data_IF_339432449784
#
_entry.id   IF_339432449784
#
_cell.length_a   1.000
_cell.length_b   1.000
_cell.length_c   1.000
_cell.angle_alpha   90.00
_cell.angle_beta   90.00
_cell.angle_gamma   90.00
#
_symmetry.space_group_name_H-M   'P 1'
#
loop_
_entity.id
_entity.type
_entity.pdbx_description
1 polymer ?
#
# COMPACT_ATOMS: atom_id res chain seq x y z
N UNK A 1 -9.03 3.49 -4.81
CA UNK A 1 -9.81 3.37 -3.35
C UNK A 1 -11.67 3.59 -2.61
N UNK A 2 -12.07 2.81 -2.64
CA UNK A 2 -13.66 3.61 -1.81
C UNK A 2 -13.00 3.76 -0.17
N UNK A 3 -12.54 3.52 0.10
CA UNK A 3 -12.05 3.85 2.03
C UNK A 3 -10.39 4.82 2.23
N UNK A 4 -10.29 5.38 2.91
CA UNK A 4 -8.78 5.80 2.84
C UNK A 4 -7.96 5.54 3.92
N UNK A 5 -6.85 5.22 4.05
CA UNK A 5 -6.15 4.53 4.88
C UNK A 5 -4.95 6.14 5.84
N UNK A 6 -4.78 6.02 6.71
CA UNK A 6 -4.36 7.16 7.70
C UNK A 6 -3.33 6.62 8.76
N UNK A 7 -2.26 6.64 8.71
CA UNK A 7 -1.41 6.88 9.99
C UNK A 7 -0.59 8.07 10.69
N UNK A 8 -1.01 7.82 11.77
CA UNK A 8 -0.59 9.28 12.55
C UNK A 8 -1.16 10.36 11.66
N UNK A 9 -2.62 10.47 11.46
CA UNK A 9 -2.98 11.48 10.82
C UNK A 9 -2.49 12.02 9.23
N UNK A 10 -1.55 11.34 8.70
CA UNK A 10 -1.03 11.80 7.31
C UNK A 10 -1.86 10.12 6.53
N UNK A 11 -2.12 10.97 5.36
CA UNK A 11 -2.73 10.22 4.35
C UNK A 11 -1.61 9.19 3.60
N UNK A 12 -2.44 7.73 3.52
CA UNK A 12 -1.75 7.17 2.83
C UNK A 12 -2.38 6.61 1.44
N UNK A 13 -2.07 6.89 0.35
CA UNK A 13 -2.83 7.29 -0.54
C UNK A 13 -2.37 6.71 -1.74
N UNK A 14 -1.20 5.55 -1.54
CA UNK A 14 -0.53 4.89 -3.06
C UNK A 14 -0.55 3.57 -2.53
N UNK A 15 -0.80 2.66 -3.19
CA UNK A 15 -0.45 1.16 -2.97
C UNK A 15 0.84 0.72 -2.41
N UNK A 16 1.90 1.55 -3.02
CA UNK A 16 3.60 0.72 -2.35
C UNK A 16 3.18 1.60 -1.05
N UNK A 17 2.82 2.68 -0.47
CA UNK A 17 2.71 2.98 0.89
C UNK A 17 1.76 2.87 1.93
N UNK A 18 0.78 2.51 1.09
CA UNK A 18 -0.47 1.93 1.82
C UNK A 18 -0.45 0.84 2.84
N UNK A 19 0.24 -0.67 2.46
CA UNK A 19 0.66 -2.05 3.34
C UNK A 19 2.21 -1.82 3.86
N UNK A 20 1.60 -0.94 4.90
CA UNK A 20 2.97 -0.70 6.22
C UNK A 20 2.84 -1.27 6.89
N UNK A 21 3.77 -2.13 7.83
CA UNK A 21 3.77 -2.76 8.93
C UNK A 21 3.18 -2.16 10.01
N UNK A 22 2.38 -2.49 10.76
CA UNK A 22 1.68 -2.19 12.25
C UNK A 22 2.40 -2.45 13.05
N UNK A 23 3.12 -2.02 13.74
CA UNK A 23 4.41 -2.55 14.89
C UNK A 23 3.76 -1.01 15.69
N UNK A 24 4.27 -1.57 17.20
CA UNK A 24 4.22 -0.46 18.35
C UNK A 24 2.44 0.52 18.58
N UNK A 25 1.78 -0.19 18.02
CA UNK A 25 0.38 0.57 17.75
C UNK A 25 -0.04 0.77 19.03
N UNK A 26 -0.68 2.25 19.05
CA UNK A 26 -1.35 2.21 20.28
C UNK A 26 -2.67 2.06 20.49
N UNK A 27 -3.41 2.49 18.78
CA UNK A 27 -4.93 2.21 18.71
C UNK A 27 -4.87 1.99 17.17
N UNK A 28 -5.85 1.60 16.35
CA UNK A 28 -6.62 1.28 15.30
C UNK A 28 -8.55 2.01 14.96
N UNK A 29 -8.68 2.73 14.17
CA UNK A 29 -9.80 3.22 14.01
C UNK A 29 -10.83 2.91 12.90
N UNK A 30 -11.89 2.34 12.57
CA UNK A 30 -12.39 1.97 11.76
C UNK A 30 -13.67 3.03 11.26
N UNK A 31 -13.37 4.34 10.39
CA UNK A 31 -14.99 5.03 10.07
C UNK A 31 -15.69 4.61 9.61
N UNK A 32 -17.49 3.84 9.52
CA UNK A 32 -17.72 3.32 8.65
C UNK A 32 -18.77 4.82 7.85
N UNK A 33 -18.80 4.74 6.10
CA UNK A 33 -19.56 5.44 5.74
C UNK A 33 -18.46 6.99 5.01
N UNK A 34 -19.05 7.51 4.63
CA UNK A 34 -18.53 8.62 3.90
C UNK A 34 -17.80 9.76 4.98
N UNK A 35 -16.92 10.10 5.05
CA UNK A 35 -15.81 10.89 5.76
C UNK A 35 -15.31 11.85 5.07
N UNK A 36 -16.19 12.40 3.78
CA UNK A 36 -15.20 13.32 2.96
C UNK A 36 -14.93 14.65 3.73
N UNK A 37 -15.95 14.67 4.52
CA UNK A 37 -15.69 16.28 5.45
C UNK A 37 -14.79 16.26 6.34
N UNK A 38 -14.19 15.15 7.11
CA UNK A 38 -13.38 15.45 7.89
C UNK A 38 -11.78 14.73 7.38
N UNK A 39 -11.98 13.74 6.41
CA UNK A 39 -10.19 13.10 5.99
C UNK A 39 -10.43 13.28 4.49
N UNK A 40 -11.04 14.09 3.81
CA UNK A 40 -11.31 14.87 2.54
C UNK A 40 -11.02 13.53 1.51
N UNK A 41 -10.62 13.35 0.24
CA UNK A 41 -10.62 12.69 -1.03
C UNK A 41 -10.60 11.29 -0.29
N UNK A 42 -10.90 10.71 -1.47
CA UNK A 42 -11.00 8.90 -0.91
C UNK A 42 -11.51 8.27 0.18
N UNK A 43 -12.14 8.48 0.91
CA UNK A 43 -13.07 8.60 2.16
C UNK A 43 -14.46 8.27 1.83
N UNK A 44 -15.27 7.75 0.25
CA UNK A 44 -16.42 7.74 0.15
C UNK A 44 -17.12 6.39 1.50
N UNK A 45 -16.20 5.58 0.87
CA UNK A 45 -16.62 4.13 1.88
C UNK A 45 -16.45 4.19 3.13
N UNK A 46 -15.46 4.97 3.74
CA UNK A 46 -14.48 5.10 5.21
C UNK A 46 -13.41 5.46 4.87
N UNK A 47 -13.17 5.24 6.17
CA UNK A 47 -12.24 5.61 6.93
C UNK A 47 -10.97 4.55 7.59
N UNK A 48 -9.84 4.30 7.59
CA UNK A 48 -9.02 3.56 8.68
C UNK A 48 -8.00 4.74 8.72
N UNK A 49 -8.11 4.49 10.55
CA UNK A 49 -6.63 5.18 10.88
C UNK A 49 -6.03 4.21 11.56
N UNK A 50 -4.61 4.35 12.37
CA UNK A 50 -3.77 3.87 12.97
C UNK A 50 -2.59 4.84 13.45
N UNK A 51 -3.13 4.94 14.79
CA UNK A 51 -2.17 5.65 15.57
C UNK A 51 -0.82 5.04 16.09
N UNK A 52 0.56 5.49 15.98
CA UNK A 52 1.66 4.25 16.73
C UNK A 52 1.92 5.14 18.33
N UNK A 53 2.17 4.94 19.27
CA UNK A 53 2.52 5.38 20.52
C UNK A 53 3.72 6.39 19.96
N UNK A 54 3.05 7.58 20.80
CA UNK A 54 4.39 8.10 20.87
C UNK A 54 5.32 8.12 22.06
N UNK A 55 6.35 8.88 22.13
CA UNK A 55 7.15 8.85 22.85
C UNK A 55 6.33 9.44 24.44
N UNK A 56 7.00 8.66 25.26
CA UNK A 56 5.96 9.72 26.70
C UNK A 56 6.87 10.18 27.71
N UNK A 57 6.59 11.81 27.99
CA UNK A 57 7.15 12.22 28.67
C UNK A 57 7.32 11.64 30.25
N UNK A 58 8.56 11.56 31.03
CA UNK A 58 8.26 11.00 32.61
C UNK A 58 8.45 9.21 32.30
N UNK A 59 8.22 8.49 31.47
CA UNK A 59 7.76 7.36 31.49
C UNK A 59 9.22 6.68 30.81
N UNK A 60 9.62 6.11 31.66
CA UNK A 60 10.89 4.65 31.01
C UNK A 60 10.14 3.30 31.02
N UNK A 61 10.03 3.31 30.08
CA UNK A 61 9.22 1.10 29.28
C UNK A 61 9.67 1.17 28.36
N UNK A 62 10.30 -0.31 28.36
CA UNK A 62 11.15 -0.79 27.17
C UNK A 62 9.65 -2.41 27.17
N UNK A 63 9.29 -3.19 25.69
CA UNK A 63 8.79 -4.31 25.44
C UNK A 63 9.99 -4.79 24.35
N UNK A 64 9.66 -5.77 24.53
CA UNK A 64 10.16 -6.96 23.02
C UNK A 64 9.40 -8.43 23.32
N UNK A 65 8.93 -8.50 22.09
CA UNK A 65 8.07 -9.33 21.60
C UNK A 65 8.98 -10.42 20.66
N UNK A 66 8.57 -11.77 20.90
CA UNK A 66 9.45 -12.76 19.84
C UNK A 66 8.02 -13.94 20.05
N UNK A 67 8.15 -14.07 18.08
CA UNK A 67 7.28 -15.24 18.15
C UNK A 67 8.27 -15.70 16.70
N UNK A 68 8.05 -17.44 16.93
CA UNK A 68 8.78 -18.12 16.27
C UNK A 68 7.47 -19.26 16.04
N UNK A 69 7.98 -19.43 15.02
CA UNK A 69 7.20 -20.77 14.23
C UNK A 69 7.52 -22.53 13.51
N UNK A 70 6.98 -22.70 12.77
CA UNK A 70 7.23 -23.51 11.45
C UNK A 70 7.70 -22.53 10.28
N UNK A 71 8.66 -23.71 9.13
CA UNK A 71 8.92 -22.88 8.03
C UNK A 71 9.61 -21.30 8.40
N UNK A 72 10.48 -21.07 9.26
CA UNK A 72 11.95 -20.02 9.59
C UNK A 72 10.61 -18.75 10.01
N UNK A 73 9.31 -19.14 10.58
CA UNK A 73 8.58 -18.33 10.83
C UNK A 73 9.30 -17.40 11.90
N UNK A 74 9.80 -16.34 11.93
CA UNK A 74 10.23 -15.75 12.85
C UNK A 74 9.59 -14.07 13.18
N UNK A 75 9.20 -13.57 14.16
CA UNK A 75 8.93 -11.97 14.63
C UNK A 75 9.43 -11.50 16.00
N UNK A 76 10.25 -10.71 15.13
CA UNK A 76 10.61 -9.34 16.14
C UNK A 76 9.98 -8.08 16.83
N UNK A 77 9.45 -7.63 17.33
CA UNK A 77 8.99 -6.25 17.91
C UNK A 77 9.63 -5.98 18.97
N UNK A 78 9.77 -4.60 19.09
CA UNK A 78 9.98 -3.79 20.70
C UNK A 78 10.30 -2.66 20.24
N UNK A 79 10.54 -1.93 21.39
CA UNK A 79 10.43 -0.43 21.79
C UNK A 79 11.05 0.00 23.17
N UNK A 80 11.72 1.09 23.19
CA UNK A 80 12.12 1.61 24.28
C UNK A 80 11.97 3.28 24.47
N UNK A 81 11.18 3.42 25.23
CA UNK A 81 10.82 4.80 25.47
C UNK A 81 11.89 5.48 26.46
N UNK A 82 12.81 6.85 26.36
CA UNK A 82 13.87 7.69 27.02
C UNK A 82 13.01 8.87 27.41
N UNK A 83 12.84 9.13 28.69
CA UNK A 83 12.46 10.54 29.13
C UNK A 83 13.98 11.23 29.26
N UNK A 84 13.55 12.11 28.32
CA UNK A 84 15.73 12.89 28.27
C UNK A 84 15.73 13.88 29.42
N UNK A 85 14.71 14.30 28.98
CA UNK A 85 13.94 15.93 30.63
C UNK A 85 12.80 15.84 30.82
N UNK A 86 12.37 16.74 31.67
CA UNK A 86 10.80 16.97 32.05
C UNK A 86 9.83 17.22 31.16
N UNK A 87 10.58 17.64 29.48
CA UNK A 87 10.06 18.44 28.55
C UNK A 87 10.09 17.62 27.61
N UNK A 88 11.09 16.95 27.31
CA UNK A 88 11.23 15.93 26.20
C UNK A 88 11.41 14.05 26.41
N UNK A 89 10.96 13.57 25.74
CA UNK A 89 11.01 12.01 25.64
C UNK A 89 11.41 11.69 24.02
N UNK A 90 11.81 10.51 23.87
CA UNK A 90 12.08 9.70 22.35
C UNK A 90 11.98 8.41 23.01
N UNK A 91 11.41 7.74 21.79
CA UNK A 91 10.91 6.42 21.49
C UNK A 91 11.24 6.13 20.29
N UNK A 92 12.38 5.00 20.67
CA UNK A 92 12.58 4.17 19.32
C UNK A 92 11.62 2.76 19.48
N UNK A 93 11.48 2.48 18.26
CA UNK A 93 10.81 0.72 18.21
C UNK A 93 11.36 0.18 17.00
N UNK A 94 11.48 -1.15 16.65
CA UNK A 94 11.88 -1.68 15.82
C UNK A 94 10.87 -2.61 15.63
N UNK A 95 10.51 -3.36 14.20
CA UNK A 95 10.08 -4.54 13.95
C UNK A 95 10.96 -5.45 12.63
N UNK A 96 10.81 -6.53 12.99
CA UNK A 96 11.41 -7.42 11.72
C UNK A 96 10.64 -8.69 12.11
N UNK A 97 10.44 -9.24 10.63
CA UNK A 97 9.58 -10.59 10.30
C UNK A 97 9.42 -11.27 9.07
N UNK A 98 9.79 -12.40 9.12
CA UNK A 98 10.32 -13.71 8.06
C UNK A 98 9.24 -14.88 8.21
N UNK A 99 9.29 -15.55 7.15
CA UNK A 99 8.43 -16.66 7.05
C UNK A 99 8.90 -16.99 5.58
N UNK A 100 9.48 -18.52 5.62
CA UNK A 100 9.69 -19.12 4.41
C UNK A 100 8.52 -19.48 3.48
N UNK A 101 8.60 -19.52 1.86
CA UNK A 101 7.29 -20.05 1.36
C UNK A 101 6.65 -21.42 1.84
N UNK A 102 5.14 -21.55 1.93
CA UNK A 102 4.75 -22.99 1.96
C UNK A 102 4.53 -23.13 0.44
N UNK A 103 4.06 -22.66 -0.74
CA UNK A 103 3.92 -23.05 -2.04
C UNK A 103 4.84 -23.37 -2.76
N UNK A 104 4.89 -24.46 -3.18
CA UNK A 104 6.40 -25.29 -3.86
C UNK A 104 5.65 -24.60 -5.25
N UNK A 105 6.70 -24.35 -5.79
CA UNK A 105 6.79 -23.94 -7.50
C UNK A 105 7.40 -25.18 -8.36
N UNK A 106 6.40 -26.09 -8.98
CA UNK A 106 7.17 -26.99 -9.97
C UNK A 106 7.94 -26.73 -10.66
N UNK A 107 7.84 -25.53 -11.48
CA UNK A 107 8.36 -25.44 -12.26
C UNK A 107 9.76 -24.44 -12.21
N UNK A 108 10.24 -23.39 -10.96
CA UNK A 108 11.70 -22.80 -10.15
C UNK A 108 11.84 -23.87 -9.19
N UNK A 109 11.10 -24.89 -8.69
CA UNK A 109 11.89 -25.79 -7.77
C UNK A 109 12.00 -24.66 -6.09
N UNK A 110 11.51 -23.40 -6.36
CA UNK A 110 11.16 -22.70 -5.22
C UNK A 110 10.05 -22.96 -4.10
N UNK A 111 10.25 -22.67 -2.64
CA UNK A 111 8.99 -22.23 -2.04
C UNK A 111 8.44 -20.72 -1.83
N UNK A 112 7.42 -20.39 -2.93
CA UNK A 112 6.82 -19.27 -2.59
C UNK A 112 5.62 -18.76 -1.63
N UNK A 113 4.87 -17.75 -1.50
CA UNK A 113 4.54 -17.40 -0.54
C UNK A 113 5.27 -16.96 0.62
N UNK A 114 6.56 -16.56 0.47
CA UNK A 114 7.54 -15.87 1.58
C UNK A 114 7.12 -14.66 1.93
N UNK A 115 7.67 -14.18 2.92
CA UNK A 115 7.72 -12.57 3.43
C UNK A 115 9.50 -12.26 4.44
N UNK A 116 9.64 -10.86 3.70
CA UNK A 116 10.93 -10.87 4.79
C UNK A 116 10.46 -8.70 4.59
N UNK A 117 9.71 -8.61 6.26
CA UNK A 117 10.30 -7.00 6.12
C UNK A 117 10.73 -6.42 7.79
N UNK A 118 11.25 -5.79 7.57
CA UNK A 118 12.58 -4.69 8.42
C UNK A 118 11.63 -3.31 8.54
N UNK A 119 11.41 -2.86 10.04
CA UNK A 119 10.75 -1.76 10.09
C UNK A 119 11.45 -0.99 11.35
N UNK A 120 11.89 0.34 11.34
CA UNK A 120 12.36 1.22 12.54
C UNK A 120 11.66 2.60 12.56
N UNK A 121 11.14 2.87 13.56
CA UNK A 121 10.61 4.04 14.09
C UNK A 121 11.25 5.07 14.80
N UNK A 122 11.70 6.07 15.12
CA UNK A 122 12.21 6.91 15.99
C UNK A 122 11.28 8.21 16.07
N UNK A 123 10.60 8.48 17.12
CA UNK A 123 9.26 9.48 18.16
C UNK A 123 9.78 10.57 19.10
N UNK A 124 9.88 11.56 18.73
CA UNK A 124 10.14 12.69 19.74
C UNK A 124 8.96 12.62 20.47
N UNK A 125 9.14 13.63 20.98
CA UNK A 125 7.84 14.44 21.87
C UNK A 125 8.59 15.36 22.77
N UNK A 126 8.23 16.98 22.42
CA UNK A 126 8.65 17.92 23.36
C UNK A 126 7.21 18.73 24.45
N UNK A 127 7.03 18.77 25.27
CA UNK A 127 6.07 19.24 25.45
C UNK A 127 6.43 20.58 26.76
N UNK A 128 5.84 21.94 26.67
CA UNK A 128 5.79 22.91 27.50
C UNK A 128 3.88 23.64 27.61
N UNK A 129 4.15 24.65 28.93
CA UNK A 129 2.63 24.77 28.76
C UNK A 129 1.44 25.03 28.01
N UNK A 130 2.22 25.64 26.85
CA UNK A 130 1.11 25.72 25.50
C UNK A 130 1.53 25.35 24.47
N UNK A 131 2.84 24.36 24.28
CA UNK A 131 3.06 23.51 23.48
C UNK A 131 3.60 22.47 23.23
N UNK A 132 2.92 21.71 22.50
CA UNK A 132 3.21 19.94 22.16
C UNK A 132 4.26 20.07 20.83
N UNK A 133 4.78 19.43 20.56
CA UNK A 133 5.15 18.78 19.72
C UNK A 133 6.07 17.57 19.40
N UNK A 134 5.11 17.03 18.40
CA UNK A 134 5.66 15.03 18.24
C UNK A 134 6.21 15.38 16.90
N UNK A 135 7.13 14.11 16.62
CA UNK A 135 7.93 13.93 15.57
C UNK A 135 8.26 12.81 15.46
N UNK A 136 7.92 12.00 13.93
CA UNK A 136 7.95 10.56 13.91
C UNK A 136 8.61 10.27 12.21
N UNK A 137 10.03 9.68 12.18
CA UNK A 137 10.82 9.10 11.57
C UNK A 137 10.22 7.67 11.26
N UNK A 138 9.77 6.98 10.40
CA UNK A 138 9.47 5.93 10.20
C UNK A 138 10.00 5.07 8.64
N UNK A 139 10.50 4.47 8.89
CA UNK A 139 11.57 3.63 7.58
C UNK A 139 10.49 2.25 7.42
N UNK A 140 10.65 1.03 6.27
CA UNK A 140 10.39 0.66 6.44
C UNK A 140 10.66 -0.49 5.14
N UNK A 141 11.34 -1.75 4.78
CA UNK A 141 12.10 -2.50 4.29
C UNK A 141 10.85 -3.56 3.90
N UNK A 142 10.57 -3.99 2.40
CA UNK A 142 9.53 -5.26 2.92
C UNK A 142 10.05 -6.30 1.26
N UNK A 143 10.29 -7.22 1.23
CA UNK A 143 9.94 -7.87 0.44
C UNK A 143 9.38 -9.14 0.69
N UNK A 144 8.31 -10.16 -0.15
CA UNK A 144 7.24 -10.56 0.16
C UNK A 144 7.03 -11.59 -1.78
N UNK A 145 6.64 -12.31 -1.76
CA UNK A 145 6.31 -13.15 -3.06
C UNK A 145 4.78 -12.30 -3.54
N UNK A 146 4.84 -11.99 -4.75
CA UNK A 146 3.69 -11.67 -5.04
C UNK A 146 2.60 -12.29 -5.30
N UNK A 147 1.19 -11.89 -5.37
CA UNK A 147 -0.02 -12.48 -5.76
C UNK A 147 0.45 -13.63 -7.01
N UNK A 148 0.56 -15.39 -6.17
CA UNK A 148 0.27 -16.15 -6.94
C UNK A 148 -1.03 -16.48 -7.22
N UNK A 149 -1.11 -17.02 -8.04
CA UNK A 149 -2.36 -17.50 -9.10
C UNK A 149 -2.00 -19.23 -9.55
N UNK A 150 -3.24 -19.92 -9.54
CA UNK A 150 -2.89 -21.47 -9.62
C UNK A 150 -4.38 -21.51 -10.90
N UNK A 151 -3.89 -22.01 -11.66
CA UNK A 151 -4.77 -22.69 -12.58
C UNK A 151 -5.71 -23.92 -11.95
N UNK A 152 -6.97 -24.05 -11.91
CA UNK A 152 -7.54 -24.64 -11.26
C UNK A 152 -8.19 -25.55 -12.23
N UNK A 153 -8.54 -25.56 -13.63
CA UNK A 153 -9.31 -25.68 -14.65
C UNK A 153 -8.36 -25.46 -15.99
N UNK A 154 -8.15 -26.52 -16.98
CA UNK A 154 -7.45 -26.53 -17.85
C UNK A 154 -8.67 -25.70 -18.89
N UNK A 155 -9.67 -25.72 -18.98
CA UNK A 155 -10.53 -25.29 -20.25
C UNK A 155 -10.26 -25.13 -21.21
N UNK A 156 -10.72 -24.83 -22.28
CA UNK A 156 -10.70 -24.88 -23.77
C UNK A 156 -9.68 -23.92 -24.34
N UNK A 157 -8.64 -23.13 -23.77
CA UNK A 157 -7.72 -22.23 -23.70
C UNK A 157 -6.86 -23.11 -24.13
N UNK A 158 -6.47 -24.15 -23.28
CA UNK A 158 -4.97 -25.38 -23.10
C UNK A 158 -5.29 -25.93 -24.72
N UNK A 159 -6.33 -26.13 -24.83
CA UNK A 159 -6.49 -26.95 -26.18
C UNK A 159 -6.23 -26.06 -27.76
N UNK A 160 -6.30 -24.70 -27.35
CA UNK A 160 -5.69 -24.08 -28.42
C UNK A 160 -4.28 -23.44 -28.36
N UNK A 161 -3.36 -24.51 -27.18
CA UNK A 161 -1.97 -24.40 -27.05
C UNK A 161 -1.77 -25.80 -27.81
N UNK A 162 -2.17 -26.44 -28.85
CA UNK A 162 -1.51 -27.57 -28.81
C UNK A 162 -0.30 -27.83 -28.48
N UNK A 163 0.60 -28.81 -28.14
CA UNK A 163 2.02 -28.99 -27.64
C UNK A 163 2.36 -29.03 -26.30
N UNK A 164 1.74 -27.91 -25.53
CA UNK A 164 1.79 -27.32 -24.59
C UNK A 164 0.91 -28.36 -23.38
N UNK A 165 2.16 -29.04 -22.52
CA UNK A 165 0.99 -30.02 -21.46
C UNK A 165 1.38 -28.70 -20.37
N UNK A 166 0.33 -28.15 -19.84
CA UNK A 166 -0.03 -28.03 -18.09
C UNK A 166 -0.17 -29.09 -17.49
N UNK A 167 1.10 -29.12 -16.90
CA UNK A 167 1.14 -30.36 -16.19
C UNK A 167 -0.20 -30.47 -14.82
N UNK A 168 -1.29 -31.66 -14.87
CA UNK A 168 -2.11 -31.91 -14.55
C UNK A 168 -2.37 -32.24 -12.82
N UNK A 169 -0.61 -32.50 -12.42
CA UNK A 169 -0.10 -31.64 -10.88
C UNK A 169 -0.72 -30.78 -10.74
N UNK A 170 -0.46 -29.31 -11.45
CA UNK A 170 -0.81 -28.12 -10.84
C UNK A 170 -2.38 -27.91 -10.90
N UNK A 171 -2.88 -27.77 -12.26
CA UNK A 171 -4.32 -27.64 -12.34
C UNK A 171 -5.22 -28.74 -11.20
N UNK A 172 -5.24 -29.97 -11.21
CA UNK A 172 -5.80 -30.55 -10.33
C UNK A 172 -5.21 -31.05 -8.80
N UNK A 173 -4.20 -30.46 -8.66
CA UNK A 173 -3.12 -31.29 -7.86
C UNK A 173 -3.05 -30.64 -6.38
N UNK A 174 -1.81 -30.70 -5.41
CA UNK A 174 -2.14 -30.55 -4.31
C UNK A 174 -2.28 -28.83 -4.21
N UNK A 175 -2.82 -28.36 -3.23
CA UNK A 175 -3.35 -26.79 -2.90
C UNK A 175 -1.84 -26.33 -2.33
N UNK A 176 -0.66 -27.01 -1.71
CA UNK A 176 0.55 -26.48 -1.80
C UNK A 176 1.67 -26.84 -2.51
N UNK A 177 0.76 -26.72 -4.39
CA UNK A 177 1.81 -26.79 -5.37
C UNK A 177 1.23 -25.72 -6.22
N UNK A 178 1.98 -24.75 -7.04
CA UNK A 178 1.87 -24.01 -8.28
C UNK A 178 2.62 -24.08 -9.10
N UNK A 179 2.57 -23.82 -10.15
CA UNK A 179 3.17 -23.45 -11.59
C UNK A 179 3.25 -22.10 -11.86
N UNK A 180 4.21 -21.71 -11.60
CA UNK A 180 4.60 -20.26 -12.68
C UNK A 180 5.98 -19.85 -12.61
N UNK A 181 6.25 -19.26 -13.80
CA UNK A 181 7.65 -18.37 -14.37
C UNK A 181 7.85 -17.50 -13.59
N UNK A 182 7.37 -16.69 -12.68
CA UNK A 182 7.82 -15.68 -11.91
C UNK A 182 9.23 -16.40 -10.53
N UNK A 183 10.08 -15.39 -10.34
CA UNK A 183 10.64 -15.50 -9.38
C UNK A 183 10.52 -15.15 -8.19
N UNK A 184 10.76 -16.51 -7.23
CA UNK A 184 10.54 -16.28 -6.32
C UNK A 184 11.37 -15.30 -5.14
N UNK A 185 10.48 -14.68 -4.55
CA UNK A 185 11.08 -13.48 -3.10
C UNK A 185 11.46 -12.37 -4.10
N UNK A 186 10.70 -11.67 -4.90
CA UNK A 186 11.38 -10.59 -5.79
C UNK A 186 9.63 -9.85 -6.82
N UNK A 187 8.82 -10.55 -6.02
CA UNK A 187 7.54 -10.13 -6.83
C UNK A 187 6.57 -9.25 -6.39
N UNK A 188 6.71 -8.53 -4.79
CA UNK A 188 6.21 -7.23 -4.14
C UNK A 188 7.20 -6.51 -2.99
N UNK A 189 8.31 -5.70 -3.79
CA UNK A 189 9.39 -5.01 -2.62
C UNK A 189 8.31 -3.34 -2.60
N UNK A 190 9.39 -3.55 -1.49
CA UNK A 190 8.62 -1.87 -1.39
C UNK A 190 10.07 -1.21 0.08
N UNK A 191 9.87 0.04 -0.58
CA UNK A 191 11.37 0.64 0.69
C UNK A 191 10.36 2.30 0.93
N UNK A 192 10.12 2.46 1.88
CA UNK A 192 8.80 3.50 3.10
C UNK A 192 9.62 4.55 3.81
N UNK A 193 10.09 5.68 3.32
CA UNK A 193 10.48 6.37 4.74
C UNK A 193 9.25 7.82 4.81
N UNK A 194 8.72 7.86 5.74
CA UNK A 194 7.78 8.95 6.66
C UNK A 194 8.37 9.69 7.52
N UNK A 195 8.14 11.24 7.32
CA UNK A 195 8.52 11.75 8.11
C UNK A 195 7.35 12.55 8.64
N UNK A 196 7.01 12.84 9.55
CA UNK A 196 5.47 13.44 10.34
C UNK A 196 6.20 14.52 11.73
N UNK A 197 5.52 15.83 11.44
CA UNK A 197 5.51 16.62 12.05
C UNK A 197 4.48 17.15 13.02
N UNK A 198 4.21 17.49 14.13
CA UNK A 198 2.25 17.38 14.46
C UNK A 198 2.85 18.80 15.92
N UNK A 199 2.37 19.75 15.65
CA UNK A 199 2.31 20.35 16.76
C UNK A 199 0.89 21.36 16.88
N UNK A 200 1.06 21.12 18.38
CA UNK A 200 -0.31 21.59 18.86
C UNK A 200 -0.22 23.25 19.81
N UNK A 201 -0.82 23.97 19.53
CA UNK A 201 -0.13 25.22 20.53
C UNK A 201 -1.42 25.69 21.28
N UNK A 202 -1.67 26.04 22.09
CA UNK A 202 -2.73 26.41 23.11
C UNK A 202 -2.76 27.84 23.14
N UNK A 203 -4.19 28.63 22.32
CA UNK A 203 -4.00 29.83 21.98
C UNK A 203 -4.87 31.08 23.09
N UNK A 204 -5.44 29.48 24.14
CA UNK A 204 -6.12 29.89 25.34
C UNK A 204 -7.57 29.88 25.09
N UNK A 205 -8.34 30.33 23.60
CA UNK A 205 -9.53 30.51 23.34
C UNK A 205 -9.40 29.29 22.08
N UNK A 206 -8.89 29.24 21.60
CA UNK A 206 -8.47 27.75 20.09
C UNK A 206 -7.00 26.88 20.64
N UNK A 207 -7.67 25.67 19.95
CA UNK A 207 -6.02 25.14 19.89
C UNK A 207 -5.76 25.17 18.07
N UNK A 208 -4.60 25.50 17.81
CA UNK A 208 -4.01 25.31 16.53
C UNK A 208 -3.47 23.88 16.49
N UNK A 209 -3.54 23.15 15.73
CA UNK A 209 -3.29 21.75 15.40
C UNK A 209 -2.35 22.09 13.66
N UNK A 210 -1.22 21.72 13.71
CA UNK A 210 -0.33 21.78 11.98
C UNK A 210 0.68 20.15 12.42
N UNK A 211 -0.20 19.60 11.50
CA UNK A 211 0.18 18.62 10.59
C UNK A 211 1.48 18.20 9.51
N UNK A 212 2.32 18.19 9.26
CA UNK A 212 3.19 17.85 8.61
C UNK A 212 3.47 16.77 8.16
N UNK A 213 3.40 16.05 7.26
CA UNK A 213 4.01 15.14 6.31
C UNK A 213 5.07 14.80 5.24
N UNK A 214 6.07 14.44 5.23
CA UNK A 214 6.69 14.21 3.71
C UNK A 214 7.02 12.22 4.08
N UNK A 215 6.71 11.78 2.26
CA UNK A 215 6.99 10.74 2.56
C UNK A 215 7.55 10.41 0.93
N UNK A 216 8.94 9.49 1.11
CA UNK A 216 9.33 8.65 0.23
C UNK A 216 8.94 7.42 0.22
N UNK A 217 8.70 6.95 -1.41
CA UNK A 217 8.71 5.57 -1.72
C UNK A 217 9.29 4.89 -3.11
N UNK A 218 9.65 3.57 -2.84
CA UNK A 218 9.65 2.93 -3.95
C UNK A 218 8.63 1.75 -3.90
N UNK A 219 8.24 1.31 -5.02
CA UNK A 219 7.56 -0.01 -5.23
C UNK A 219 7.90 -0.78 -6.43
N UNK A 220 8.19 -1.86 -6.26
CA UNK A 220 7.86 -3.15 -7.41
C UNK A 220 6.61 -3.97 -7.20
N UNK A 221 6.23 -4.27 -8.04
CA UNK A 221 5.02 -5.54 -7.88
C UNK A 221 5.00 -6.65 -9.24
N UNK A 222 5.30 -7.52 -9.00
CA UNK A 222 4.77 -8.56 -10.06
C UNK A 222 4.21 -9.37 -9.82
N UNK A 223 3.47 -9.67 -11.25
CA UNK A 223 2.81 -11.15 -10.91
C UNK A 223 2.26 -12.20 -12.29
N UNK A 224 2.42 -13.19 -12.40
CA UNK A 224 1.93 -14.37 -13.04
C UNK A 224 0.08 -14.53 -12.84
N UNK A 225 -0.09 -13.55 -14.08
CA UNK A 225 -1.61 -13.61 -14.47
C UNK A 225 -2.09 -15.00 -14.70
N UNK A 226 -1.79 -16.25 -15.11
CA UNK A 226 -2.24 -17.73 -16.21
C UNK A 226 -2.24 -18.32 -15.54
N UNK A 227 -1.56 -18.34 -13.88
CA UNK A 227 -0.80 -19.38 -13.35
C UNK A 227 -0.19 -20.60 -13.61
N UNK A 228 0.52 -20.42 -14.67
CA UNK A 228 1.03 -21.74 -15.05
C UNK A 228 2.83 -21.42 -15.28
N UNK A 229 3.66 -22.01 -15.82
CA UNK A 229 5.35 -21.58 -16.08
C UNK A 229 5.08 -21.15 -17.62
N UNK A 230 4.24 -20.99 -18.08
CA UNK A 230 3.91 -20.63 -19.77
C UNK A 230 4.09 -18.48 -19.49
N UNK A 231 5.05 -18.42 -20.10
CA UNK A 231 5.24 -16.73 -20.36
C UNK A 231 4.15 -16.61 -21.34
N UNK A 232 3.02 -16.35 -20.90
CA UNK A 232 1.55 -15.94 -21.90
C UNK A 232 1.05 -14.51 -21.20
N UNK A 233 1.01 -13.96 -19.86
CA UNK A 233 0.55 -13.09 -19.05
C UNK A 233 0.92 -12.62 -17.79
N UNK A 234 3.01 -12.48 -17.64
CA UNK A 234 2.90 -11.41 -16.51
C UNK A 234 3.18 -9.89 -16.50
N UNK A 235 2.75 -9.64 -15.50
CA UNK A 235 2.74 -8.35 -15.31
C UNK A 235 3.80 -7.42 -14.29
N UNK A 236 4.11 -6.83 -14.77
CA UNK A 236 5.10 -5.87 -13.44
C UNK A 236 4.67 -4.55 -13.02
N UNK A 237 5.08 -3.67 -12.32
CA UNK A 237 4.59 -2.61 -11.88
C UNK A 237 5.44 -1.72 -10.88
N UNK A 238 6.22 -0.70 -11.62
CA UNK A 238 7.01 -0.46 -10.74
C UNK A 238 6.65 1.73 -10.42
N UNK A 239 6.43 2.20 -9.06
CA UNK A 239 6.25 2.90 -8.55
C UNK A 239 7.10 3.65 -7.81
N UNK A 240 7.31 4.82 -8.24
CA UNK A 240 8.04 5.62 -7.19
C UNK A 240 7.94 7.01 -6.95
N UNK A 241 7.77 7.86 -5.96
CA UNK A 241 6.92 8.97 -5.97
C UNK A 241 7.42 9.34 -4.07
N UNK A 242 6.98 11.38 -4.19
CA UNK A 242 7.77 11.77 -3.09
C UNK A 242 5.49 12.62 -2.83
N UNK A 243 5.50 12.44 -1.61
CA UNK A 243 4.08 13.35 -1.38
C UNK A 243 4.51 13.92 -0.19
N UNK A 244 4.35 15.27 0.03
CA UNK A 244 3.67 16.19 0.72
C UNK A 244 2.41 16.41 1.08
N UNK A 245 2.57 16.82 2.15
CA UNK A 245 0.89 17.22 3.22
C UNK A 245 1.33 18.08 4.45
N UNK A 246 0.15 19.36 4.42
CA UNK A 246 0.26 20.22 5.20
C UNK A 246 -1.07 20.42 5.53
N UNK A 247 -1.41 20.51 6.98
CA UNK A 247 -2.67 20.68 7.81
C UNK A 247 -2.47 21.99 8.96
N UNK A 248 -3.31 22.81 8.54
CA UNK A 248 -3.52 23.71 9.60
C UNK A 248 -4.60 23.97 10.32
N UNK A 249 -5.19 23.26 11.34
CA UNK A 249 -6.38 23.48 11.89
C UNK A 249 -6.85 24.10 13.27
N UNK A 250 -7.54 25.08 13.55
CA UNK A 250 -8.25 25.85 14.49
C UNK A 250 -9.24 24.80 15.34
N UNK A 251 -9.41 24.67 16.44
CA UNK A 251 -10.13 24.30 16.98
C UNK A 251 -11.13 24.67 18.28
N UNK A 252 -11.86 25.49 18.46
CA UNK A 252 -12.62 25.79 19.82
C UNK A 252 -12.10 25.35 21.22
N UNK A 253 -11.95 25.62 21.94
CA UNK A 253 -11.41 25.27 23.35
C UNK A 253 -12.41 25.73 24.90
N UNK A 254 -13.71 27.15 24.59
CA UNK A 254 -14.54 27.74 25.09
C UNK A 254 -15.25 26.48 25.34
N UNK A 255 -15.93 26.64 27.06
CA UNK A 255 -17.38 26.03 27.18
C UNK A 255 -18.47 26.69 26.89
N UNK A 256 -18.86 27.56 25.99
CA UNK A 256 -19.74 27.85 25.35
C UNK A 256 -20.93 26.86 24.42
N UNK A 257 -21.57 27.34 24.55
CA UNK A 257 -23.00 26.54 23.51
C UNK A 257 -22.46 26.57 21.78
N UNK A 258 -21.32 27.08 21.58
CA UNK A 258 -21.19 26.85 19.93
C UNK A 258 -19.47 26.28 19.89
N UNK A 259 -19.18 25.24 19.37
CA UNK A 259 -18.11 24.54 19.49
C UNK A 259 -17.85 24.77 17.89
N UNK A 260 -16.68 24.97 17.36
CA UNK A 260 -15.99 24.90 15.80
C UNK A 260 -14.94 24.75 15.93
N UNK A 261 -14.67 24.13 14.49
CA UNK A 261 -13.17 23.74 14.12
C UNK A 261 -13.23 24.34 12.50
N UNK A 262 -12.17 25.26 12.16
CA UNK A 262 -11.88 25.30 10.69
C UNK A 262 -10.28 24.93 10.45
N UNK A 263 -10.15 24.60 9.26
CA UNK A 263 -8.78 24.88 8.62
C UNK A 263 -8.74 24.48 7.21
N UNK A 264 -7.30 24.98 6.65
CA UNK A 264 -6.86 24.41 5.72
C UNK A 264 -5.85 23.28 5.34
N UNK A 265 -5.91 22.77 4.30
CA UNK A 265 -5.02 21.76 3.59
C UNK A 265 -4.26 22.07 2.60
N UNK A 266 -2.77 21.33 2.34
CA UNK A 266 -2.66 21.39 0.90
C UNK A 266 -1.64 19.89 1.00
N UNK A 267 -1.71 19.60 -0.35
CA UNK A 267 -0.84 18.65 -0.87
C UNK A 267 0.19 18.68 -1.90
N UNK A 268 1.72 18.21 -2.02
CA UNK A 268 1.91 18.15 -3.34
C UNK A 268 2.74 16.91 -3.59
N UNK A 269 2.11 16.12 -4.81
CA UNK A 269 2.96 14.69 -5.40
C UNK A 269 3.26 14.79 -6.41
N UNK A 270 4.43 14.50 -6.41
CA UNK A 270 5.48 13.66 -7.93
C UNK A 270 5.18 12.47 -8.06
N UNK A 271 5.12 11.42 -8.82
CA UNK A 271 4.81 10.54 -9.11
C UNK A 271 5.43 9.46 -10.45
N UNK A 272 6.41 8.98 -10.49
CA UNK A 272 6.38 8.13 -11.72
C UNK A 272 6.58 6.83 -11.12
N UNK A 273 5.34 5.98 -12.34
CA UNK A 273 4.92 5.02 -12.64
C UNK A 273 5.21 4.57 -13.93
N UNK A 274 5.37 3.15 -13.93
CA UNK A 274 5.71 2.26 -15.54
C UNK A 274 4.77 1.07 -14.89
N UNK A 275 4.20 0.74 -16.09
CA UNK A 275 3.47 -0.73 -15.92
C UNK A 275 4.10 -1.35 -17.56
N UNK A 276 4.24 -2.89 -16.97
CA UNK A 276 4.96 -3.71 -18.08
C UNK A 276 4.08 -4.99 -18.65
N UNK A 277 3.20 -4.85 -19.48
CA UNK A 277 2.96 -6.69 -19.71
C UNK A 277 3.71 -6.89 -19.98
N UNK A 278 4.34 -8.45 -19.87
CA UNK A 278 5.09 -9.45 -20.31
C UNK A 278 4.81 -10.80 -20.76
N UNK A 279 5.12 -11.44 -21.88
CA UNK A 279 4.96 -12.37 -22.43
C UNK A 279 5.82 -13.27 -23.83
N UNK A 280 5.64 -14.00 -24.05
CA UNK A 280 5.56 -14.71 -25.28
C UNK A 280 4.47 -14.19 -25.85
N UNK A 281 4.76 -13.26 -27.51
CA UNK A 281 4.07 -12.64 -28.43
C UNK A 281 3.79 -14.51 -29.37
N UNK A 282 4.52 -15.17 -29.67
CA UNK A 282 4.29 -16.10 -30.37
C UNK A 282 3.57 -17.25 -29.79
N UNK A 283 3.38 -17.52 -28.17
CA UNK A 283 2.46 -17.96 -26.97
C UNK A 283 0.88 -17.63 -27.45
N UNK A 284 1.02 -16.00 -26.80
CA UNK A 284 -0.46 -15.11 -27.01
C UNK A 284 -0.79 -15.28 -28.50
N UNK A 285 0.00 -14.93 -29.49
CA UNK A 285 -0.52 -15.54 -30.97
C UNK A 285 -1.13 -16.58 -31.05
N UNK A 286 -0.43 -17.82 -30.66
CA UNK A 286 -0.99 -19.16 -30.56
C UNK A 286 -2.07 -19.28 -29.96
N UNK A 287 -2.53 -19.17 -29.10
CA UNK A 287 -3.47 -18.94 -27.79
C UNK A 287 -4.65 -18.08 -28.56
N UNK A 288 -4.87 -16.82 -28.83
CA UNK A 288 -5.54 -15.89 -29.79
C UNK A 288 -6.05 -16.64 -31.06
N UNK A 289 -5.38 -16.92 -32.07
CA UNK A 289 -5.33 -17.18 -33.24
C UNK A 289 -6.01 -18.85 -32.89
N UNK A 290 -5.75 -19.81 -32.09
CA UNK A 290 -6.15 -21.20 -32.27
C UNK A 290 -7.35 -21.03 -32.04
N UNK A 291 -7.87 -20.08 -30.55
CA UNK A 291 -9.13 -20.25 -30.22
C UNK A 291 -10.18 -20.52 -31.15
N UNK A 292 -9.85 -18.92 -32.03
CA UNK A 292 -10.88 -18.90 -32.97
C UNK A 292 -10.67 -19.65 -34.07
N UNK A 293 -9.51 -20.20 -34.14
CA UNK A 293 -9.73 -21.28 -35.86
C UNK A 293 -10.04 -22.54 -35.49
N UNK A 294 -10.33 -22.90 -34.13
CA UNK A 294 -11.45 -24.05 -34.08
C UNK A 294 -12.82 -23.94 -33.72
N UNK A 295 -13.35 -22.51 -33.82
CA UNK A 295 -14.81 -22.16 -33.67
C UNK A 295 -14.82 -22.10 -35.30
N UNK A 296 -13.74 -21.34 -36.27
CA UNK A 296 -14.24 -20.76 -37.61
C UNK A 296 -13.76 -22.10 -38.63
N UNK A 297 -12.94 -23.11 -37.78
CA UNK A 297 -12.10 -24.16 -38.94
C UNK A 297 -11.36 -23.83 -39.83
N UNK A 298 -10.60 -22.85 -39.29
CA UNK A 298 -9.21 -22.42 -39.65
C UNK A 298 -8.04 -22.73 -39.64
N UNK A 299 -6.98 -23.05 -40.44
CA UNK A 299 -5.72 -23.79 -39.74
C UNK A 299 -4.69 -23.26 -38.91
N UNK A 300 -4.66 -24.10 -38.03
CA UNK A 300 -3.64 -24.01 -36.84
C UNK A 300 -2.67 -23.16 -36.93
N UNK A 301 -1.73 -21.92 -36.20
CA UNK A 301 -0.62 -21.34 -36.19
C UNK A 301 0.55 -21.89 -34.88
N UNK A 302 1.53 -21.79 -35.47
CA UNK A 302 2.26 -21.92 -34.31
C UNK A 302 2.99 -20.76 -33.61
N UNK A 303 2.55 -19.23 -34.08
CA UNK A 303 2.64 -18.22 -33.48
C UNK A 303 2.31 -17.14 -34.73
N UNK A 304 2.43 -15.70 -33.85
CA UNK A 304 2.85 -14.49 -34.63
C UNK A 304 3.28 -14.59 -35.67
N UNK A 305 4.63 -15.29 -35.95
CA UNK A 305 5.52 -15.11 -36.98
C UNK A 305 5.47 -16.15 -38.24
N UNK A 306 4.66 -17.20 -37.58
CA UNK A 306 3.94 -18.07 -38.60
C UNK A 306 2.80 -17.35 -39.52
N UNK A 307 1.70 -16.73 -38.54
CA UNK A 307 0.94 -15.69 -39.24
C UNK A 307 1.30 -14.47 -40.36
N UNK A 308 2.15 -14.20 -39.87
CA UNK A 308 2.89 -13.11 -40.24
C UNK A 308 3.79 -12.53 -41.09
N UNK A 309 4.52 -14.02 -41.22
CA UNK A 309 5.66 -14.10 -42.17
C UNK A 309 5.70 -13.20 -43.63
N UNK A 310 4.98 -12.80 -43.85
CA UNK A 310 4.48 -11.82 -45.36
C UNK A 310 4.52 -10.48 -44.92
N UNK A 311 3.93 -10.16 -43.69
CA UNK A 311 3.69 -8.78 -43.60
C UNK A 311 4.29 -8.17 -42.60
N UNK A 312 5.05 -8.69 -41.68
CA UNK A 312 6.02 -8.19 -40.41
C UNK A 312 7.10 -8.73 -40.47
N UNK A 313 8.23 -8.02 -40.17
CA UNK A 313 9.56 -8.68 -39.65
C UNK A 313 9.14 -9.10 -38.59
N UNK A 314 9.50 -10.59 -38.63
CA UNK A 314 9.74 -11.36 -37.47
C UNK A 314 9.90 -10.67 -36.16
N UNK A 315 8.79 -10.73 -35.19
CA UNK A 315 9.13 -10.88 -33.28
C UNK A 315 10.71 -11.37 -33.22
N UNK A 316 10.87 -10.96 -32.20
CA UNK A 316 11.74 -12.17 -31.52
C UNK A 316 10.86 -12.84 -30.35
N UNK A 317 9.78 -13.11 -30.67
CA UNK A 317 9.15 -13.85 -29.65
C UNK A 317 8.75 -13.50 -28.56
N UNK A 318 9.00 -11.94 -28.21
CA UNK A 318 8.70 -11.54 -26.68
C UNK A 318 8.38 -10.33 -27.02
N UNK A 319 6.74 -10.34 -25.95
CA UNK A 319 6.51 -8.91 -25.95
C UNK A 319 6.38 -8.40 -24.85
N UNK A 320 6.86 -6.98 -25.01
CA UNK A 320 6.66 -5.80 -23.34
C UNK A 320 6.37 -4.69 -24.24
N UNK A 321 5.12 -4.61 -23.25
CA UNK A 321 4.55 -3.55 -23.73
C UNK A 321 4.35 -3.05 -22.34
N UNK A 322 4.91 -1.71 -22.74
CA UNK A 322 5.42 -0.69 -21.16
C UNK A 322 4.31 0.65 -21.50
N UNK A 323 3.33 1.00 -20.45
CA UNK A 323 3.04 2.06 -19.98
C UNK A 323 3.58 2.77 -18.86
N UNK A 324 3.88 4.18 -19.47
CA UNK A 324 4.43 5.01 -18.54
C UNK A 324 3.57 6.21 -17.97
N UNK A 325 3.76 6.46 -16.56
CA UNK A 325 2.47 7.23 -16.11
C UNK A 325 3.52 8.80 -15.34
N UNK A 326 3.77 9.83 -15.77
CA UNK A 326 4.54 10.72 -15.06
C UNK A 326 3.75 11.98 -14.67
N UNK A 327 3.66 12.16 -13.01
CA UNK A 327 2.65 13.15 -12.85
C UNK A 327 3.06 13.70 -11.67
N UNK A 328 2.53 14.77 -11.91
CA UNK A 328 2.63 16.13 -10.56
C UNK A 328 1.33 16.49 -10.35
N UNK A 329 0.66 15.88 -8.48
CA UNK A 329 -0.57 16.34 -8.29
C UNK A 329 -0.59 17.41 -7.46
N UNK A 330 -1.09 18.46 -6.98
CA UNK A 330 -1.16 19.53 -6.20
C UNK A 330 -2.53 19.60 -5.87
N UNK A 331 -2.89 20.03 -5.19
CA UNK A 331 -4.24 20.23 -4.37
C UNK A 331 -4.41 20.97 -2.91
N UNK A 332 -5.52 21.92 -2.49
CA UNK A 332 -6.15 22.24 -1.70
C UNK A 332 -7.30 22.57 -1.07
N UNK A 333 -7.90 22.38 0.65
CA UNK A 333 -8.78 22.52 0.81
C UNK A 333 -8.90 23.55 1.90
N UNK A 334 -9.85 24.09 2.06
CA UNK A 334 -10.35 25.26 3.19
C UNK A 334 -11.86 24.33 3.87
N UNK A 335 -11.90 24.28 5.33
CA UNK A 335 -13.51 23.90 5.88
C UNK A 335 -13.90 24.73 7.02
N UNK A 336 -14.61 24.11 7.71
CA UNK A 336 -15.54 25.22 8.74
C UNK A 336 -16.59 24.09 9.16
N UNK A 337 -16.70 23.70 10.33
CA UNK A 337 -17.64 23.28 11.24
C UNK A 337 -17.67 23.89 12.25
N UNK A 338 -19.31 23.92 12.31
CA UNK A 338 -19.80 25.12 13.75
C UNK A 338 -20.75 24.01 14.27
N UNK A 339 -20.83 23.55 15.30
CA UNK A 339 -21.48 22.48 16.37
C UNK A 339 -22.24 23.17 17.59
N UNK A 340 -23.34 23.68 17.05
CA UNK A 340 -24.74 24.39 18.26
C UNK A 340 -25.34 23.89 19.33
N UNK A 341 -25.18 24.03 20.38
CA UNK A 341 -25.75 23.42 21.78
C UNK A 341 -26.90 23.93 21.83
N UNK A 342 -28.26 24.04 20.74
CA UNK A 342 -29.85 24.57 21.04
C UNK A 342 -30.30 24.31 22.46
N UNK A 343 -30.10 22.81 23.12
CA UNK A 343 -30.58 22.98 24.75
C UNK A 343 -29.55 21.27 24.99
N UNK A 344 -30.01 20.91 26.26
CA UNK A 344 -29.17 19.56 26.75
C UNK A 344 -29.18 18.24 25.79
N UNK A 345 -30.09 18.60 25.16
CA UNK A 345 -30.22 17.36 24.69
C UNK A 345 -30.42 17.63 22.77
N UNK A 346 -30.05 18.76 21.94
CA UNK A 346 -29.79 18.84 20.88
C UNK A 346 -28.63 19.74 20.44
N UNK A 347 -28.09 18.70 19.61
CA UNK A 347 -26.94 19.65 18.87
C UNK A 347 -27.06 19.86 17.77
N UNK A 348 -27.07 21.12 17.37
CA UNK A 348 -27.05 21.57 15.38
C UNK A 348 -25.79 21.47 14.85
N UNK A 349 -25.41 20.70 13.94
CA UNK A 349 -24.07 20.63 13.33
C UNK A 349 -24.62 21.28 11.94
N UNK A 350 -23.57 22.03 11.25
CA UNK A 350 -23.13 22.66 10.02
C UNK A 350 -21.72 22.50 9.68
N UNK A 351 -21.36 21.45 8.39
CA UNK A 351 -20.07 21.83 7.89
C UNK A 351 -20.12 21.86 7.04
N UNK A 352 -19.20 22.74 5.68
CA UNK A 352 -18.92 22.94 4.72
C UNK A 352 -17.22 22.78 4.67
N UNK A 353 -16.99 22.39 3.41
CA UNK A 353 -15.38 21.91 2.75
C UNK A 353 -15.63 22.15 1.43
N UNK A 354 -14.25 22.97 0.96
CA UNK A 354 -14.43 23.17 -0.31
C UNK A 354 -12.79 22.28 -0.84
N UNK A 355 -12.88 21.89 -1.49
CA UNK A 355 -11.65 21.23 -2.25
C UNK A 355 -11.26 21.45 -3.72
N UNK A 356 -10.13 22.20 -4.27
CA UNK A 356 -9.25 21.93 -5.56
C UNK A 356 -8.04 21.32 -5.33
N UNK A 357 -8.52 20.21 -6.49
CA UNK A 357 -6.98 19.49 -6.79
C UNK A 357 -6.52 20.02 -8.62
#
# INVERSE_FOLDING_TARGET
PSSAFFKNDLYEGRNGSAVTSLFDVERAEILRGPQGFLFGRNSIGGAFSVHTRKAEIGSNDAFIDFDFGQREHAVFEGAVNIPVSDNFAMRLAGYSSHEEGFAKNVFSGNDEIDHSKKAIRWSTRYESDALSIDTVVDWEDRKQSGSMYRAIDSGDIWDALDGYIVDDTTVNGNNQQIDSDLEAGDADIGDLLTIGVFVEYDLGFATLNSNTGYKDHDYYYSEDYDGTSLNINNFQFEQSGQYFQQELRLTSTGDGPLNWYTGVSYYDEDLDAEFNAIGSEDLMCQYYLNYYAEYYGYEFYSGCSDYYTDFYPSSDGNLVETGMLKGKYTGWAAYVNLDYQVSDELVASVGVRYTKD
#
